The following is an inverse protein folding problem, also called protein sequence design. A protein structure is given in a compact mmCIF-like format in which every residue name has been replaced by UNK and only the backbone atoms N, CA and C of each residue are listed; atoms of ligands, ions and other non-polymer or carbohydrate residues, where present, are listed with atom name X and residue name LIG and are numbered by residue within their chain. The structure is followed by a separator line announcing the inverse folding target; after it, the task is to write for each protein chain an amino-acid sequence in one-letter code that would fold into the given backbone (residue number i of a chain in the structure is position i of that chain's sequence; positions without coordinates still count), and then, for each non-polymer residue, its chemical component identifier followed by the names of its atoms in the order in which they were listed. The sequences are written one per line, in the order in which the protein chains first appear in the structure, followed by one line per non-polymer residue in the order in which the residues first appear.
data_IF_725162232017
#
_entry.id   IF_725162232017
#
_cell.length_a   1.000
_cell.length_b   1.000
_cell.length_c   1.000
_cell.angle_alpha   90.00
_cell.angle_beta   90.00
_cell.angle_gamma   90.00
#
_symmetry.space_group_name_H-M   'P 1'
#
loop_
_entity.id
_entity.type
_entity.pdbx_description
1 polymer ?
#
# COMPACT_ATOMS: atom_id res chain seq x y z
N UNK A 1 15.75 23.02 10.64
CA UNK A 1 16.30 22.11 10.87
C UNK A 1 17.67 21.90 10.47
N UNK A 2 18.77 21.51 10.76
CA UNK A 2 19.96 20.89 9.88
C UNK A 2 20.06 19.55 9.61
N UNK A 3 19.83 18.76 8.72
CA UNK A 3 20.18 17.25 8.53
C UNK A 3 22.02 16.80 8.01
N UNK A 4 23.15 16.69 9.37
CA UNK A 4 24.03 16.30 9.24
C UNK A 4 24.64 15.19 8.52
N UNK A 5 24.51 14.54 7.58
CA UNK A 5 25.50 13.26 6.81
C UNK A 5 26.99 13.13 6.64
N UNK A 6 27.94 12.38 7.44
CA UNK A 6 29.14 12.67 7.34
C UNK A 6 29.41 11.29 6.49
N UNK A 7 28.75 11.28 5.75
CA UNK A 7 28.98 9.64 4.16
C UNK A 7 29.74 10.33 2.71
N UNK A 8 30.47 10.05 2.65
CA UNK A 8 30.83 10.26 1.48
C UNK A 8 30.62 9.70 0.25
N UNK A 9 29.74 8.63 0.54
CA UNK A 9 29.02 7.92 -1.12
C UNK A 9 27.97 8.58 -0.59
N UNK A 10 26.98 9.05 0.20
CA UNK A 10 25.76 9.84 0.25
C UNK A 10 26.04 10.91 -0.24
N UNK A 11 27.41 11.54 -0.51
CA UNK A 11 27.31 13.33 -0.83
C UNK A 11 28.10 13.02 -2.75
N UNK A 12 28.89 11.64 -2.70
CA UNK A 12 28.60 11.73 -4.43
C UNK A 12 27.54 11.44 -5.14
N UNK A 13 26.50 10.80 -4.38
CA UNK A 13 25.44 10.26 -5.43
C UNK A 13 24.83 11.80 -4.90
N UNK A 14 24.17 11.94 -3.83
CA UNK A 14 24.05 13.32 -4.25
C UNK A 14 24.12 14.28 -5.17
N UNK A 15 25.28 14.75 -5.28
CA UNK A 15 26.46 15.33 -6.25
C UNK A 15 26.06 14.78 -7.66
N UNK A 16 26.02 13.55 -7.88
CA UNK A 16 25.56 13.72 -9.50
C UNK A 16 24.40 13.34 -9.98
N UNK A 17 23.07 13.22 -8.85
CA UNK A 17 21.94 13.29 -8.90
C UNK A 17 21.56 14.34 -9.26
N UNK A 18 22.26 15.77 -8.58
CA UNK A 18 21.86 17.23 -8.71
C UNK A 18 22.60 17.86 -9.98
N UNK A 19 24.25 17.03 -10.69
CA UNK A 19 24.43 17.55 -11.73
C UNK A 19 23.61 16.75 -13.22
N UNK A 20 23.10 15.45 -12.55
CA UNK A 20 22.17 15.03 -13.75
C UNK A 20 20.80 15.75 -13.79
N UNK A 21 20.32 16.23 -12.77
CA UNK A 21 18.92 16.90 -12.78
C UNK A 21 18.89 18.28 -13.05
N UNK A 22 20.32 19.03 -12.89
CA UNK A 22 20.32 20.39 -13.13
C UNK A 22 19.61 21.03 -11.74
N UNK A 23 19.50 20.79 -10.81
CA UNK A 23 19.08 20.81 -9.34
C UNK A 23 20.27 21.23 -8.28
N UNK A 24 19.98 22.01 -7.04
CA UNK A 24 20.56 21.96 -6.45
C UNK A 24 21.01 20.68 -5.40
N UNK A 25 21.96 20.76 -5.02
CA UNK A 25 22.05 19.49 -3.44
C UNK A 25 20.89 19.70 -2.60
N UNK A 26 20.71 20.28 -2.36
CA UNK A 26 19.54 20.22 -1.24
C UNK A 26 18.00 20.17 -1.72
N UNK A 27 17.54 20.40 -3.55
CA UNK A 27 16.59 19.90 -3.85
C UNK A 27 16.47 18.35 -3.95
N UNK A 28 17.75 18.10 -4.88
CA UNK A 28 17.89 16.96 -5.41
C UNK A 28 18.16 15.69 -4.21
N UNK A 29 18.38 16.09 -3.11
CA UNK A 29 18.07 14.99 -1.88
C UNK A 29 17.05 14.76 -1.67
N UNK A 30 15.85 16.11 -0.98
CA UNK A 30 14.70 16.69 -0.98
C UNK A 30 13.41 15.27 -1.32
N UNK A 31 14.14 15.99 -3.12
CA UNK A 31 13.17 15.15 -3.97
C UNK A 31 12.72 13.97 -4.18
N UNK A 32 14.54 13.29 -3.73
CA UNK A 32 15.25 11.67 -3.93
C UNK A 32 14.54 11.00 -1.90
N UNK A 33 14.52 11.74 -1.69
CA UNK A 33 13.64 11.32 -0.19
C UNK A 33 12.29 11.44 0.16
N UNK A 34 11.89 12.21 -0.40
CA UNK A 34 10.38 12.40 -0.59
C UNK A 34 9.53 11.13 -1.48
N UNK A 35 10.66 11.01 -2.59
CA UNK A 35 10.49 9.72 -3.58
C UNK A 35 10.41 8.36 -3.29
N UNK A 36 11.45 8.06 -2.00
CA UNK A 36 11.74 7.12 -1.88
C UNK A 36 10.37 6.82 -0.44
N UNK A 37 10.36 7.64 0.33
CA UNK A 37 9.05 8.36 0.91
C UNK A 37 8.19 7.23 0.59
N UNK A 38 7.35 7.98 -0.57
CA UNK A 38 6.32 7.89 -1.33
C UNK A 38 6.25 6.11 -1.53
N UNK A 39 7.21 6.03 -2.19
CA UNK A 39 7.20 4.22 -3.19
C UNK A 39 7.03 3.16 -1.32
N UNK A 40 7.72 3.64 -0.39
CA UNK A 40 7.64 2.79 0.94
C UNK A 40 6.49 2.76 1.08
N UNK A 41 5.48 4.23 1.47
CA UNK A 41 4.20 4.62 1.75
C UNK A 41 3.36 3.71 1.14
N UNK A 42 3.53 3.86 0.16
CA UNK A 42 2.27 3.15 -0.80
C UNK A 42 2.62 1.25 -0.85
N UNK A 43 3.62 0.83 -0.63
CA UNK A 43 3.93 -0.05 -0.37
C UNK A 43 3.71 -1.25 0.87
N UNK A 44 3.81 -0.20 1.70
CA UNK A 44 3.06 -0.66 3.09
C UNK A 44 1.63 -0.60 3.13
N UNK A 45 0.86 0.48 2.45
CA UNK A 45 -0.52 0.15 2.45
C UNK A 45 -1.34 -0.66 1.89
N UNK A 46 -0.47 -1.39 0.69
CA UNK A 46 -0.78 -2.84 -0.13
C UNK A 46 -0.74 -3.61 0.70
N UNK A 47 0.12 -3.57 1.47
CA UNK A 47 0.83 -5.04 2.41
C UNK A 47 -0.22 -4.91 3.29
N UNK A 48 -0.79 -3.64 3.97
CA UNK A 48 -1.80 -3.90 5.19
C UNK A 48 -3.17 -4.38 4.37
N UNK A 49 -3.49 -3.73 3.15
CA UNK A 49 -4.96 -4.26 2.78
C UNK A 49 -4.92 -5.27 2.39
N UNK A 50 -4.21 -5.91 1.47
CA UNK A 50 -4.15 -7.67 1.52
C UNK A 50 -3.88 -8.63 2.41
N UNK A 51 -2.72 -7.98 3.57
CA UNK A 51 -3.40 -8.92 5.30
C UNK A 51 -4.36 -8.72 5.78
N UNK A 52 -5.15 -7.59 5.61
CA UNK A 52 -6.76 -7.05 6.30
C UNK A 52 -7.54 -8.05 5.73
N UNK A 53 -7.69 -8.12 3.97
CA UNK A 53 -8.53 -9.29 3.66
C UNK A 53 -8.16 -10.59 3.43
N UNK A 54 -6.87 -10.94 3.71
CA UNK A 54 -6.67 -12.62 3.91
C UNK A 54 -6.92 -13.16 5.57
N UNK A 55 -7.39 -11.94 6.32
CA UNK A 55 -7.32 -11.68 7.64
C UNK A 55 -9.17 -12.39 7.51
N UNK A 56 -9.69 -11.52 7.39
CA UNK A 56 -11.32 -11.67 6.83
C UNK A 56 -11.70 -12.75 6.40
N UNK A 57 -10.61 -13.22 5.07
CA UNK A 57 -11.05 -14.10 4.35
C UNK A 57 -11.05 -15.66 5.16
N UNK A 58 -10.10 -15.51 6.29
CA UNK A 58 -9.70 -17.05 6.82
C UNK A 58 -10.51 -16.88 8.20
N UNK A 59 -11.14 -15.71 8.46
CA UNK A 59 -12.17 -15.70 9.52
C UNK A 59 -13.68 -16.05 8.95
N UNK A 60 -13.96 -16.50 7.74
CA UNK A 60 -15.17 -16.71 7.26
C UNK A 60 -14.95 -17.83 6.60
N UNK A 61 -14.06 -18.25 5.62
CA UNK A 61 -13.28 -19.41 5.70
C UNK A 61 -13.72 -20.64 7.06
N UNK A 62 -13.03 -20.13 8.15
CA UNK A 62 -13.25 -21.12 9.13
C UNK A 62 -14.79 -21.39 9.36
N UNK A 63 -16.07 -20.56 9.22
CA UNK A 63 -17.08 -20.64 9.77
C UNK A 63 -17.87 -22.33 9.35
N UNK A 64 -18.67 -23.07 9.77
CA UNK A 64 -19.25 -24.14 9.24
C UNK A 64 -20.22 -23.46 8.20
N UNK A 65 -20.29 -24.07 7.07
CA UNK A 65 -21.22 -23.87 6.29
C UNK A 65 -22.86 -24.50 6.48
N UNK A 66 -23.81 -23.60 6.55
CA UNK A 66 -25.06 -23.65 7.11
C UNK A 66 -26.02 -24.33 6.07
N UNK A 67 -25.84 -24.54 4.76
CA UNK A 67 -26.15 -25.67 3.58
C UNK A 67 -27.36 -24.60 3.13
N UNK A 68 -27.18 -23.50 3.31
CA UNK A 68 -28.45 -22.43 2.66
C UNK A 68 -28.20 -22.02 1.16
N UNK A 69 -28.77 -22.21 0.04
CA UNK A 69 -28.96 -21.88 -1.16
C UNK A 69 -28.80 -20.45 -1.53
N UNK A 70 -28.18 -19.98 -2.35
CA UNK A 70 -28.47 -18.25 -2.73
C UNK A 70 -29.83 -17.80 -2.50
N UNK A 71 -30.77 -18.55 -2.95
CA UNK A 71 -32.39 -17.84 -3.35
C UNK A 71 -32.93 -18.40 -1.82
N UNK A 72 -32.53 -18.85 -0.88
CA UNK A 72 -32.95 -19.27 0.49
C UNK A 72 -32.53 -18.34 1.49
N UNK A 73 -31.45 -17.47 0.76
CA UNK A 73 -31.05 -16.71 1.47
C UNK A 73 -31.20 -15.38 1.59
N UNK A 74 -31.87 -15.06 -0.05
CA UNK A 74 -31.83 -14.10 -0.36
C UNK A 74 -34.08 -14.18 0.32
N UNK A 75 -34.09 -14.67 0.01
CA UNK A 75 -35.85 -15.24 1.16
C UNK A 75 -36.93 -14.59 -0.30
N UNK A 76 -36.45 -14.48 -1.93
CA UNK A 76 -37.27 -13.92 -2.61
C UNK A 76 -37.08 -15.42 -3.93
N UNK A 77 -38.04 -15.23 -4.81
CA UNK A 77 -38.44 -16.57 -5.64
C UNK A 77 -37.99 -15.99 -7.01
N UNK A 78 -37.94 -16.52 -7.85
CA UNK A 78 -37.51 -15.93 -9.34
C UNK A 78 -38.50 -14.75 -10.07
N UNK A 79 -39.46 -15.13 -9.77
CA UNK A 79 -40.78 -13.75 -9.47
C UNK A 79 -40.77 -12.71 -8.59
N UNK A 80 -39.55 -12.61 -7.32
CA UNK A 80 -39.81 -11.56 -6.81
C UNK A 80 -39.85 -11.17 -5.74
N UNK A 81 -40.85 -12.25 -5.55
CA UNK A 81 -42.14 -12.71 -4.30
C UNK A 81 -41.78 -12.61 -3.08
N UNK A 82 -41.55 -12.19 -1.93
CA UNK A 82 -40.94 -13.08 -0.82
C UNK A 82 -41.44 -14.51 -0.35
N UNK A 83 -40.41 -15.19 -0.17
CA UNK A 83 -40.67 -16.84 0.24
C UNK A 83 -40.47 -17.36 1.51
#
# INVERSE_FOLDING_TARGET
MHLNIKNDEAHKLATELAELTGESLTSAVTLALRERLARERRRRRTDRIAARLMKIGSQFAALADTGRGPDEILGYDDDGLPT
#
